data_IF_733548554426
#
_entry.id   IF_733548554426
#
_cell.length_a   1.000
_cell.length_b   1.000
_cell.length_c   1.000
_cell.angle_alpha   90.00
_cell.angle_beta   90.00
_cell.angle_gamma   90.00
#
_symmetry.space_group_name_H-M   'P 1'
#
loop_
_entity.id
_entity.type
_entity.pdbx_description
1 polymer ?
#
# COMPACT_ATOMS: atom_id res chain seq x y z
N UNK A 1 -12.31 -12.40 8.54
CA UNK A 1 -12.30 -10.88 9.58
C UNK A 1 -10.64 -11.00 9.12
N UNK A 2 -10.08 -9.74 8.14
CA UNK A 2 -9.59 -8.84 7.89
C UNK A 2 -8.68 -8.26 9.16
N UNK A 3 -7.48 -8.23 9.17
CA UNK A 3 -6.55 -8.10 10.69
C UNK A 3 -6.53 -6.30 10.11
N UNK A 4 -6.94 -5.70 11.20
CA UNK A 4 -7.31 -4.05 11.34
C UNK A 4 -5.65 -3.72 12.28
N UNK A 5 -4.99 -3.46 11.63
CA UNK A 5 -3.84 -2.95 11.47
C UNK A 5 -2.95 -1.63 10.96
N UNK A 6 -2.23 -0.80 10.96
CA UNK A 6 -2.00 0.12 10.35
C UNK A 6 -0.60 0.40 10.58
N UNK A 7 -0.08 1.02 9.51
CA UNK A 7 1.53 1.75 9.59
C UNK A 7 1.60 3.46 9.64
N UNK A 8 2.30 3.77 10.04
CA UNK A 8 3.06 5.68 9.57
C UNK A 8 3.98 5.77 9.73
N UNK A 9 4.73 6.41 8.79
CA UNK A 9 5.69 7.15 8.47
C UNK A 9 6.16 8.10 9.39
N UNK A 10 7.16 8.05 10.08
CA UNK A 10 7.72 9.14 11.15
C UNK A 10 9.55 8.65 11.41
N UNK A 11 10.16 9.48 11.29
CA UNK A 11 11.71 9.63 11.92
C UNK A 11 12.41 8.96 10.98
N UNK A 12 12.20 8.20 9.36
CA UNK A 12 12.76 7.65 8.59
C UNK A 12 12.56 5.86 8.20
N UNK A 13 11.14 5.81 9.65
CA UNK A 13 10.67 4.38 9.10
C UNK A 13 9.11 4.30 9.96
N UNK A 14 8.69 2.89 9.15
CA UNK A 14 7.19 2.74 9.26
C UNK A 14 7.47 2.64 11.07
N UNK A 15 6.36 2.50 11.80
CA UNK A 15 5.64 2.62 13.20
C UNK A 15 4.39 1.50 12.83
N UNK A 16 4.33 0.63 13.43
CA UNK A 16 2.84 -0.26 12.98
C UNK A 16 2.14 -0.25 14.80
N UNK A 17 0.75 -0.42 14.25
CA UNK A 17 -0.10 -0.19 15.30
C UNK A 17 -1.39 -0.69 15.45
N UNK A 18 -2.40 -1.55 15.65
CA UNK A 18 -3.85 -1.80 15.65
C UNK A 18 -3.78 -3.00 15.89
N UNK A 19 -4.70 -3.83 15.94
CA UNK A 19 -5.09 -5.37 16.37
C UNK A 19 -3.90 -6.08 15.38
N UNK A 20 -2.83 -6.71 16.17
CA UNK A 20 -1.72 -7.84 15.47
C UNK A 20 -1.97 -8.81 16.10
N UNK A 21 -1.70 -9.69 15.22
CA UNK A 21 -1.76 -11.17 15.68
C UNK A 21 -0.42 -10.94 16.89
N UNK A 22 -0.63 -11.87 17.95
CA UNK A 22 0.40 -12.01 19.31
C UNK A 22 1.25 -13.36 18.39
N UNK A 23 2.92 -12.46 19.21
CA UNK A 23 4.21 -13.61 18.37
C UNK A 23 3.88 -14.82 19.50
N UNK A 24 3.17 -14.87 20.89
CA UNK A 24 2.84 -15.64 21.42
C UNK A 24 2.10 -16.43 21.76
N UNK A 25 1.06 -16.44 20.63
CA UNK A 25 -0.26 -17.77 20.13
C UNK A 25 -1.06 -16.68 19.47
N UNK A 26 -2.24 -17.41 19.17
CA UNK A 26 -3.41 -17.20 17.88
C UNK A 26 -4.39 -15.64 18.57
N UNK A 27 -4.00 -15.51 19.06
CA UNK A 27 -4.67 -14.17 20.07
C UNK A 27 -4.54 -12.92 19.28
N UNK A 28 -5.46 -11.97 19.00
CA UNK A 28 -4.87 -10.10 18.82
C UNK A 28 -4.40 -9.56 19.92
N UNK A 29 -3.45 -8.88 19.74
CA UNK A 29 -3.27 -7.54 20.85
C UNK A 29 -3.04 -6.07 19.99
N UNK A 30 -3.52 -5.55 20.81
CA UNK A 30 -3.73 -3.75 20.61
C UNK A 30 -2.23 -3.59 20.79
N UNK A 31 -1.77 -2.53 19.84
CA UNK A 31 -0.52 -2.14 19.61
C UNK A 31 -1.05 -0.44 19.25
N UNK A 32 -0.53 -0.03 20.58
CA UNK A 32 -0.56 1.53 20.13
C UNK A 32 0.42 2.31 19.69
N UNK A 33 0.58 3.37 18.80
CA UNK A 33 1.76 4.18 17.96
C UNK A 33 2.41 4.56 19.04
N UNK A 34 2.40 4.93 20.32
CA UNK A 34 3.17 5.15 21.14
C UNK A 34 4.49 4.56 21.85
N UNK A 35 4.77 3.93 21.75
CA UNK A 35 6.16 3.27 22.19
C UNK A 35 7.35 3.41 21.01
N UNK A 36 7.61 4.36 20.83
CA UNK A 36 8.80 5.01 19.72
C UNK A 36 9.51 6.02 20.99
N UNK A 37 10.76 6.78 20.62
CA UNK A 37 11.72 7.40 21.04
C UNK A 37 11.06 9.04 20.05
N UNK A 38 10.31 8.63 19.35
CA UNK A 38 9.58 9.53 18.54
C UNK A 38 8.92 11.52 19.44
N UNK A 39 8.98 11.71 18.68
CA UNK A 39 7.41 13.44 19.07
C UNK A 39 6.66 12.59 19.23
N UNK A 40 5.94 12.05 20.27
CA UNK A 40 4.13 12.04 20.22
C UNK A 40 3.35 12.66 19.21
N UNK A 41 3.05 12.20 18.16
CA UNK A 41 2.58 12.47 16.95
C UNK A 41 0.69 12.26 17.81
N UNK A 42 0.04 13.63 17.36
CA UNK A 42 -1.15 13.81 18.41
C UNK A 42 -2.06 12.99 17.61
N UNK A 43 -3.36 12.66 17.97
CA UNK A 43 -4.39 11.68 17.53
C UNK A 43 -4.57 12.24 15.94
N UNK A 44 -4.85 13.37 15.88
CA UNK A 44 -5.05 14.26 14.09
C UNK A 44 -4.11 13.65 13.48
N UNK A 45 -2.68 13.86 13.23
CA UNK A 45 -1.69 13.23 12.77
C UNK A 45 -1.97 11.78 13.27
N UNK A 46 -2.18 10.73 14.15
CA UNK A 46 -2.28 9.40 13.74
C UNK A 46 -3.68 9.31 12.52
N UNK A 47 -4.32 9.85 12.88
CA UNK A 47 -5.42 9.59 11.87
C UNK A 47 -4.65 10.47 10.67
N UNK A 48 -4.60 10.76 10.10
CA UNK A 48 -3.74 11.30 8.83
C UNK A 48 -2.91 10.95 8.63
N UNK A 49 -1.79 10.30 8.99
CA UNK A 49 -0.47 9.78 8.61
C UNK A 49 -0.39 7.57 8.66
N UNK A 50 -1.85 7.58 9.01
CA UNK A 50 -1.86 5.83 9.12
C UNK A 50 -2.30 6.05 7.61
N UNK A 51 -1.42 4.64 7.23
CA UNK A 51 -2.11 3.68 5.82
C UNK A 51 -2.67 2.39 6.39
N UNK A 52 -3.23 2.05 6.26
CA UNK A 52 -4.30 0.69 6.53
C UNK A 52 -3.68 -0.20 5.81
N UNK A 53 -3.74 -1.43 6.51
CA UNK A 53 -3.18 -2.79 5.72
C UNK A 53 -4.27 -3.32 4.67
N UNK A 54 -4.54 -3.32 3.58
CA UNK A 54 -5.38 -4.22 2.73
C UNK A 54 -6.12 -4.85 3.49
N UNK A 55 -5.21 -5.87 3.48
CA UNK A 55 -5.94 -7.62 3.57
C UNK A 55 -4.97 -8.48 2.92
N UNK A 56 -4.05 -7.99 1.54
CA UNK A 56 -3.84 -8.32 0.86
C UNK A 56 -2.63 -8.63 0.86
N UNK A 57 -1.53 -10.00 0.31
CA UNK A 57 -0.25 -10.19 0.23
C UNK A 57 -0.01 -10.64 -0.83
N UNK A 58 1.60 -10.16 -1.56
CA UNK A 58 2.00 -10.00 -2.67
C UNK A 58 2.86 -11.31 -2.87
N UNK A 59 3.49 -11.81 -3.96
CA UNK A 59 3.40 -13.30 -4.64
C UNK A 59 4.74 -13.03 -3.89
N UNK A 60 6.01 -12.33 -3.05
CA UNK A 60 6.78 -12.29 -2.05
C UNK A 60 6.73 -12.40 -0.02
N UNK A 61 5.43 -12.72 -0.31
CA UNK A 61 5.00 -12.66 1.27
C UNK A 61 4.90 -11.57 2.18
N UNK A 62 5.04 -10.27 1.24
CA UNK A 62 5.17 -8.99 1.63
C UNK A 62 3.54 -8.78 1.88
N UNK A 63 3.17 -7.88 2.96
CA UNK A 63 1.65 -7.50 3.49
C UNK A 63 1.65 -6.31 2.42
N UNK A 64 0.68 -5.68 2.05
CA UNK A 64 0.09 -4.53 1.13
C UNK A 64 -0.38 -3.69 1.81
N UNK A 65 -0.41 -2.52 1.95
CA UNK A 65 -0.68 -1.57 2.70
C UNK A 65 -0.86 -0.25 1.29
N UNK A 66 -2.01 0.64 2.65
CA UNK A 66 -2.06 1.80 1.43
C UNK A 66 -0.43 2.79 1.37
N UNK A 67 -0.68 3.33 0.41
CA UNK A 67 0.96 4.11 0.02
C UNK A 67 1.92 3.08 -0.27
N UNK A 68 2.03 1.83 -0.95
CA UNK A 68 2.83 0.82 -1.21
C UNK A 68 2.55 1.78 -2.96
N UNK A 69 3.70 1.21 -3.25
CA UNK A 69 3.52 1.03 -4.99
C UNK A 69 4.22 -0.30 -5.15
N UNK A 70 3.24 -0.72 -6.00
CA UNK A 70 3.41 -2.06 -6.41
C UNK A 70 3.49 -2.06 -8.12
N UNK A 71 4.29 -3.06 -8.30
CA UNK A 71 4.65 -3.32 -9.75
C UNK A 71 3.42 -4.52 -10.27
N UNK A 72 2.65 -4.67 -11.54
CA UNK A 72 1.82 -5.81 -11.69
C UNK A 72 2.04 -6.31 -13.30
N UNK A 73 1.97 -7.39 -13.46
CA UNK A 73 1.68 -7.95 -15.07
C UNK A 73 0.29 -8.45 -15.93
N UNK A 74 0.24 -7.49 -16.42
CA UNK A 74 -1.15 -7.27 -16.84
C UNK A 74 -0.95 -7.66 -18.68
N UNK A 75 0.68 -8.37 -18.88
CA UNK A 75 0.85 -9.10 -20.31
C UNK A 75 -0.23 -10.04 -20.55
N UNK A 76 -0.67 -10.95 -19.57
CA UNK A 76 -1.87 -12.28 -19.34
C UNK A 76 -3.07 -11.86 -20.54
N UNK A 77 -3.09 -10.20 -20.16
CA UNK A 77 -4.26 -9.61 -20.58
C UNK A 77 -4.18 -8.65 -21.99
N UNK A 78 -2.93 -9.11 -22.55
CA UNK A 78 -2.90 -7.42 -23.72
C UNK A 78 -2.12 -6.95 -23.42
N UNK A 79 -2.07 -6.48 -21.83
CA UNK A 79 -1.69 -5.29 -21.16
C UNK A 79 0.15 -5.24 -21.24
N UNK A 80 0.71 -4.30 -20.70
CA UNK A 80 2.29 -4.26 -20.25
C UNK A 80 1.96 -3.96 -18.83
N UNK A 81 3.64 -4.29 -18.39
CA UNK A 81 4.06 -4.27 -17.07
C UNK A 81 3.51 -2.75 -16.29
N UNK A 82 2.56 -2.95 -15.68
CA UNK A 82 2.41 -1.22 -15.15
C UNK A 82 2.64 -0.78 -13.29
N UNK A 83 3.07 -0.01 -13.20
CA UNK A 83 3.47 0.34 -11.58
C UNK A 83 2.13 1.40 -10.88
N UNK A 84 1.80 1.43 -10.05
CA UNK A 84 0.73 2.13 -9.53
C UNK A 84 1.02 2.03 -7.78
N UNK A 85 0.57 3.61 -7.03
CA UNK A 85 -0.28 3.51 -5.67
C UNK A 85 -1.21 3.17 -5.67
N UNK A 86 -1.04 1.64 -4.31
CA UNK A 86 -2.03 1.17 -3.43
C UNK A 86 -2.94 2.43 -3.03
N UNK A 87 -4.26 2.57 -2.95
CA UNK A 87 -5.09 3.78 -2.01
C UNK A 87 -5.88 2.97 -2.15
N UNK A 88 -7.08 3.92 -1.07
CA UNK A 88 -8.55 3.20 -0.72
C UNK A 88 -9.19 4.24 -1.81
N UNK A 89 -10.28 3.54 -2.78
CA UNK A 89 -10.86 4.13 -3.29
C UNK A 89 -12.27 4.77 -2.61
N UNK A 90 -12.30 6.18 -2.53
CA UNK A 90 -13.41 7.06 -2.29
C UNK A 90 -14.44 7.35 -2.93
N UNK A 91 -14.16 7.37 -4.19
CA UNK A 91 -14.92 7.86 -5.75
C UNK A 91 -16.26 6.74 -5.62
N UNK A 92 -17.48 7.30 -5.11
CA UNK A 92 -18.81 7.22 -4.94
C UNK A 92 -19.37 6.79 -6.27
N UNK A 93 -18.75 7.10 -7.68
CA UNK A 93 -18.78 7.31 -8.88
C UNK A 93 -18.27 5.88 -9.38
N UNK A 94 -17.19 5.53 -8.85
CA UNK A 94 -16.84 3.87 -9.12
C UNK A 94 -17.62 3.17 -8.73
N UNK A 95 -18.06 2.11 -9.32
CA UNK A 95 -19.41 1.13 -8.19
C UNK A 95 -18.82 0.31 -7.17
N UNK A 96 -17.95 0.89 -6.84
CA UNK A 96 -17.50 0.17 -5.62
C UNK A 96 -16.46 0.57 -4.42
N UNK A 97 -16.57 0.84 -3.19
CA UNK A 97 -15.88 1.62 -2.30
C UNK A 97 -14.38 0.17 -1.87
N UNK A 98 -13.57 -0.47 -2.68
CA UNK A 98 -12.10 -0.66 -2.34
C UNK A 98 -10.65 -0.38 -2.46
N UNK A 99 -9.53 -1.74 -2.18
CA UNK A 99 -8.58 -1.27 -2.31
C UNK A 99 -8.32 -1.17 -3.99
N UNK A 100 -7.56 -0.08 -4.37
CA UNK A 100 -7.27 0.02 -6.05
C UNK A 100 -6.00 0.97 -6.10
N UNK A 101 -5.14 0.54 -7.10
CA UNK A 101 -4.37 1.54 -7.84
C UNK A 101 -4.24 2.34 -8.19
N UNK A 102 -3.63 3.73 -7.75
CA UNK A 102 -3.88 4.71 -8.50
C UNK A 102 -2.73 4.96 -9.50
N UNK A 103 -2.66 4.89 -10.93
CA UNK A 103 -1.20 5.26 -11.93
C UNK A 103 -1.21 6.58 -12.23
N UNK A 104 0.34 6.76 -12.25
CA UNK A 104 0.91 7.82 -12.11
C UNK A 104 1.46 8.34 -13.58
N UNK A 105 1.47 9.47 -14.02
CA UNK A 105 1.99 9.79 -15.43
C UNK A 105 0.75 10.21 -16.68
N UNK A 106 1.18 9.45 -17.74
CA UNK A 106 0.67 9.42 -18.95
C UNK A 106 -0.50 8.89 -18.94
N UNK A 107 -0.79 7.49 -18.63
CA UNK A 107 -2.04 6.72 -17.83
C UNK A 107 -2.11 6.92 -16.27
N UNK A 108 -3.07 8.26 -16.62
CA UNK A 108 -4.07 8.23 -14.92
C UNK A 108 -5.09 7.58 -14.96
N UNK A 109 -5.33 7.04 -13.80
CA UNK A 109 -6.60 5.32 -13.85
C UNK A 109 -6.59 4.97 -12.97
N UNK A 110 -7.69 4.09 -12.47
CA UNK A 110 -7.72 3.73 -11.32
C UNK A 110 -8.22 2.16 -12.04
N UNK A 111 -7.04 0.67 -10.84
CA UNK A 111 -7.47 -0.24 -11.37
C UNK A 111 -8.13 -0.87 -10.15
N UNK A 112 -9.04 -1.48 -9.97
CA UNK A 112 -9.72 -2.39 -8.72
C UNK A 112 -8.38 -3.77 -8.31
N UNK A 113 -8.06 -4.32 -7.21
CA UNK A 113 -7.20 -5.04 -6.84
C UNK A 113 -7.67 -6.02 -7.28
N UNK A 114 -9.32 -6.56 -7.53
CA UNK A 114 -9.37 -7.91 -7.98
C UNK A 114 -9.11 -8.48 -9.42
N UNK A 115 -9.13 -7.43 -10.23
CA UNK A 115 -8.68 -7.57 -11.51
C UNK A 115 -6.99 -7.88 -11.78
N UNK A 116 -6.01 -7.38 -11.07
CA UNK A 116 -5.14 -7.86 -11.35
C UNK A 116 -4.50 -8.28 -11.01
N UNK A 117 -3.49 -9.19 -11.82
CA UNK A 117 -2.59 -10.40 -12.15
C UNK A 117 -1.53 -10.01 -10.61
N UNK A 118 -0.42 -10.72 -10.77
CA UNK A 118 0.64 -10.97 -10.03
C UNK A 118 1.50 -9.75 -9.14
N UNK A 119 0.39 -8.90 -7.79
CA UNK A 119 1.18 -7.93 -7.65
C UNK A 119 2.54 -8.13 -7.10
N UNK A 120 3.45 -7.24 -7.16
CA UNK A 120 5.10 -7.27 -6.14
C UNK A 120 5.19 -5.45 -5.70
N UNK A 121 5.09 -5.38 -4.14
CA UNK A 121 5.34 -4.15 -3.70
C UNK A 121 6.89 -4.24 -4.25
N UNK A 122 6.91 -3.07 -4.32
CA UNK A 122 8.42 -2.45 -5.33
C UNK A 122 8.77 -1.12 -4.48
N UNK A 123 8.19 -0.76 -3.32
CA UNK A 123 8.48 0.67 -2.34
C UNK A 123 7.43 1.09 -1.92
N UNK A 124 7.27 2.23 -1.55
CA UNK A 124 5.99 3.33 -1.10
C UNK A 124 6.14 4.85 -1.41
N UNK A 125 5.29 5.49 -0.93
CA UNK A 125 5.29 6.66 -1.19
C UNK A 125 6.70 7.44 -0.32
N UNK A 126 6.72 7.18 0.79
CA UNK A 126 7.42 7.56 1.49
C UNK A 126 8.95 7.47 1.15
N UNK A 127 9.63 6.02 1.18
CA UNK A 127 10.92 5.73 0.92
C UNK A 127 11.70 5.66 -0.59
N UNK A 128 10.90 5.38 -1.65
CA UNK A 128 10.85 5.84 -2.82
C UNK A 128 9.69 6.42 -3.46
N UNK A 129 9.37 8.22 -3.63
CA UNK A 129 8.88 8.68 -4.41
C UNK A 129 9.17 8.67 -5.62
N UNK A 130 10.45 8.62 -5.83
CA UNK A 130 10.85 8.79 -7.65
C UNK A 130 10.17 7.64 -7.87
N UNK A 131 9.57 6.21 -7.35
CA UNK A 131 8.73 5.15 -8.14
C UNK A 131 8.01 5.52 -8.83
N UNK A 132 7.17 7.08 -8.60
CA UNK A 132 5.96 7.16 -9.32
C UNK A 132 6.35 8.46 -9.91
N UNK A 133 7.41 8.84 -10.41
CA UNK A 133 7.44 9.61 -11.28
C UNK A 133 8.59 9.03 -12.72
N UNK A 134 7.82 9.33 -14.00
CA UNK A 134 8.33 8.46 -15.01
C UNK A 134 9.49 9.29 -15.64
N UNK A 135 10.58 8.58 -15.85
CA UNK A 135 12.49 8.96 -16.34
C UNK A 135 12.52 7.32 -16.60
N UNK A 136 11.92 7.49 -18.07
CA UNK A 136 12.82 6.47 -18.86
C UNK A 136 13.07 5.35 -19.01
N UNK A 137 12.69 4.42 -17.95
CA UNK A 137 12.82 2.75 -18.21
C UNK A 137 11.64 1.80 -18.47
N UNK A 138 10.70 2.19 -19.25
CA UNK A 138 9.83 1.80 -19.83
C UNK A 138 9.73 0.90 -20.63
N UNK A 139 10.97 0.85 -21.79
CA UNK A 139 11.07 0.47 -22.67
C UNK A 139 12.05 -0.91 -22.13
N UNK A 140 11.44 -2.14 -21.09
CA UNK A 140 11.92 -2.76 -21.30
C UNK A 140 11.65 -3.85 -22.44
N UNK A 141 12.28 -3.76 -23.31
CA UNK A 141 12.84 -4.77 -24.90
C UNK A 141 12.66 -5.69 -24.39
N UNK A 142 11.74 -7.15 -24.60
CA UNK A 142 11.89 -7.96 -24.55
C UNK A 142 10.80 -8.62 -25.79
#
# INVERSE_FOLDING_TARGET
MREIKFRAWQGGRFHYWGFIKSKYGDDYEFHSLTDTNAEPLSMTEKMERSQQYTGLIDKNNIEIYEGDIVIFDNRTIGGELVRGEVVWCDDNTLSRLEWGLRLHGERQGYYPTDFLGYLEVIGNIYENPELLNKGEDNLVNV
#
